data_IF_755482327201
#
_entry.id   IF_755482327201
#
_cell.length_a   1.000
_cell.length_b   1.000
_cell.length_c   1.000
_cell.angle_alpha   90.00
_cell.angle_beta   90.00
_cell.angle_gamma   90.00
#
_symmetry.space_group_name_H-M   'P 1'
#
loop_
_entity.id
_entity.type
_entity.pdbx_description
1 polymer ?
#
# COMPACT_ATOMS: atom_id res chain seq x y z
N UNK A 1 8.74 -8.18 8.38
CA UNK A 1 9.03 -7.13 9.59
C UNK A 1 8.29 -8.24 10.60
N UNK A 2 7.88 -9.68 10.75
CA UNK A 2 7.52 -11.09 11.47
C UNK A 2 8.53 -10.95 12.29
N UNK A 3 9.62 -11.37 12.32
CA UNK A 3 10.45 -11.99 13.09
C UNK A 3 10.52 -10.52 14.38
N UNK A 4 11.08 -11.30 15.73
CA UNK A 4 11.26 -10.28 16.83
C UNK A 4 12.27 -9.37 16.78
N UNK A 5 12.09 -8.09 17.50
CA UNK A 5 12.99 -6.56 17.55
C UNK A 5 14.22 -7.25 17.45
N UNK A 6 14.77 -7.65 18.70
CA UNK A 6 16.19 -8.27 18.53
C UNK A 6 16.58 -8.75 17.58
N UNK A 7 15.89 -9.46 16.90
CA UNK A 7 16.31 -10.31 16.16
C UNK A 7 16.91 -9.36 14.78
N UNK A 8 15.59 -8.86 14.28
CA UNK A 8 15.90 -7.84 13.16
C UNK A 8 17.41 -6.85 13.64
N UNK A 9 17.53 -6.70 14.59
CA UNK A 9 18.44 -5.18 14.97
C UNK A 9 19.88 -6.19 15.00
N UNK A 10 20.13 -7.35 15.35
CA UNK A 10 21.09 -8.29 15.16
C UNK A 10 21.39 -8.58 13.39
N UNK A 11 20.25 -8.54 12.44
CA UNK A 11 20.61 -8.16 11.21
C UNK A 11 20.95 -7.40 10.62
N UNK A 12 19.88 -6.20 10.89
CA UNK A 12 20.79 -4.92 10.53
C UNK A 12 21.72 -4.23 11.31
N UNK A 13 22.64 -5.11 12.11
CA UNK A 13 24.00 -4.78 12.61
C UNK A 13 24.94 -5.72 11.38
N UNK A 14 24.89 -6.64 11.24
CA UNK A 14 25.69 -7.91 10.39
C UNK A 14 25.52 -7.26 9.12
N UNK A 15 24.56 -6.62 8.11
CA UNK A 15 24.57 -6.05 7.67
C UNK A 15 25.24 -4.62 7.06
N UNK A 16 25.20 -3.80 8.57
CA UNK A 16 26.07 -2.94 8.18
C UNK A 16 27.64 -3.48 8.17
N UNK A 17 27.78 -3.97 9.13
CA UNK A 17 29.03 -4.65 9.17
C UNK A 17 29.86 -5.07 8.16
N UNK A 18 28.96 -5.77 7.23
CA UNK A 18 29.12 -6.58 5.75
C UNK A 18 29.60 -5.16 5.06
N UNK A 19 28.31 -4.48 4.68
CA UNK A 19 28.29 -3.76 3.58
C UNK A 19 28.24 -1.95 4.14
N UNK A 20 29.60 -1.66 4.62
CA UNK A 20 29.63 -0.52 4.74
C UNK A 20 29.51 0.86 4.18
N UNK A 21 29.01 0.09 2.72
CA UNK A 21 28.67 1.72 1.80
C UNK A 21 27.09 0.95 1.51
N UNK A 22 26.30 0.10 2.40
CA UNK A 22 24.77 -0.05 2.46
C UNK A 22 24.20 1.59 2.59
N UNK A 23 22.77 2.13 0.99
CA UNK A 23 23.28 3.16 1.71
C UNK A 23 21.43 3.13 2.36
N UNK A 24 20.88 2.19 2.09
CA UNK A 24 19.30 1.45 3.15
C UNK A 24 19.24 0.28 3.36
N UNK A 25 18.83 0.05 4.20
CA UNK A 25 17.85 -1.43 3.96
C UNK A 25 16.43 -0.89 4.26
N UNK A 26 15.52 -2.14 3.41
CA UNK A 26 14.26 -2.10 3.54
C UNK A 26 13.78 -3.37 3.55
N UNK A 27 12.01 -3.70 4.12
CA UNK A 27 11.73 -4.86 4.29
C UNK A 27 10.11 -4.74 4.02
N UNK A 28 9.50 -5.64 3.54
CA UNK A 28 7.94 -6.06 3.60
C UNK A 28 7.11 -5.95 4.74
N UNK A 29 6.08 -5.44 5.14
CA UNK A 29 5.61 -5.46 6.37
C UNK A 29 4.07 -6.01 6.14
N UNK A 30 3.20 -6.55 6.98
CA UNK A 30 2.08 -6.93 7.24
C UNK A 30 1.32 -5.71 7.57
N UNK A 31 0.08 -5.10 8.06
CA UNK A 31 -0.30 -4.29 9.21
C UNK A 31 -0.24 -5.34 10.34
N UNK A 32 -0.81 -6.75 10.54
CA UNK A 32 -0.51 -7.18 11.93
C UNK A 32 1.13 -7.26 12.45
N UNK A 33 2.17 -7.44 11.30
CA UNK A 33 3.67 -7.66 11.90
C UNK A 33 3.86 -6.04 12.40
N UNK A 34 3.45 -5.07 12.20
CA UNK A 34 3.49 -3.85 12.61
C UNK A 34 2.75 -3.72 13.98
N UNK A 35 1.73 -3.62 13.72
CA UNK A 35 0.98 -3.48 15.32
C UNK A 35 1.19 -4.63 15.95
N UNK A 36 2.18 -6.00 15.79
CA UNK A 36 2.96 -6.29 17.54
C UNK A 36 4.38 -5.73 17.83
N UNK A 37 4.77 -4.69 17.20
CA UNK A 37 5.87 -4.10 17.57
C UNK A 37 5.70 -2.58 18.14
N UNK A 38 5.91 -2.30 19.19
CA UNK A 38 5.72 -1.16 20.14
C UNK A 38 6.24 0.71 19.43
N UNK A 39 5.99 1.20 19.16
CA UNK A 39 6.64 2.60 19.04
C UNK A 39 7.90 2.65 18.93
N UNK A 40 8.29 2.58 20.47
CA UNK A 40 9.82 2.21 20.42
C UNK A 40 10.77 1.27 19.89
N UNK A 41 10.51 0.00 19.78
CA UNK A 41 10.62 -1.39 18.61
C UNK A 41 10.56 -0.34 17.30
N UNK A 42 9.64 0.07 16.88
CA UNK A 42 9.78 1.12 15.42
C UNK A 42 10.74 1.68 15.15
N UNK A 43 10.85 2.96 16.45
CA UNK A 43 11.90 3.58 16.08
C UNK A 43 13.35 2.88 16.39
N UNK A 44 13.63 2.60 17.32
CA UNK A 44 14.76 1.20 17.38
C UNK A 44 15.50 0.90 15.79
N UNK A 45 14.59 0.35 15.51
CA UNK A 45 14.55 -0.39 14.46
C UNK A 45 15.02 0.71 13.12
N UNK A 46 14.30 1.82 12.91
CA UNK A 46 14.86 3.01 12.24
C UNK A 46 16.57 3.17 12.54
N UNK A 47 16.90 3.70 13.51
CA UNK A 47 17.96 3.94 13.95
C UNK A 47 18.87 2.84 13.97
N UNK A 48 18.73 1.78 13.42
CA UNK A 48 19.47 0.52 13.33
C UNK A 48 19.46 0.38 11.70
N UNK A 49 19.16 1.50 10.96
CA UNK A 49 19.08 1.16 9.45
C UNK A 49 17.43 0.60 8.86
N UNK A 50 16.89 0.51 9.41
CA UNK A 50 15.61 0.08 8.55
C UNK A 50 14.60 1.29 7.83
N UNK A 51 14.82 1.66 7.11
CA UNK A 51 14.46 3.18 6.48
C UNK A 51 13.31 3.04 5.62
N UNK A 52 12.80 1.82 5.34
CA UNK A 52 11.67 1.69 4.33
C UNK A 52 11.06 0.59 4.20
N UNK A 53 9.57 0.44 4.61
CA UNK A 53 8.72 -0.64 4.98
C UNK A 53 7.77 -0.64 3.58
N UNK A 54 7.64 -1.51 2.66
CA UNK A 54 6.69 -1.79 1.71
C UNK A 54 5.90 -2.76 2.65
N UNK A 55 4.60 -1.84 1.94
CA UNK A 55 2.87 -2.23 3.01
C UNK A 55 2.20 -2.53 1.98
N UNK A 56 2.07 -3.90 2.13
CA UNK A 56 0.16 -4.23 1.13
C UNK A 56 -0.66 -3.95 2.15
N UNK A 57 -0.99 -2.91 2.18
CA UNK A 57 -2.46 -1.74 2.94
C UNK A 57 -4.21 -2.97 1.80
N UNK A 58 -4.00 -2.77 0.18
CA UNK A 58 -4.69 -3.56 -0.61
C UNK A 58 -5.57 -2.73 -1.06
N UNK A 59 -6.31 -2.06 0.28
CA UNK A 59 -7.76 -1.47 0.06
C UNK A 59 -7.98 -0.91 1.61
N UNK A 60 -8.21 0.27 2.02
CA UNK A 60 -8.77 0.43 2.75
C UNK A 60 -10.32 0.57 3.58
N UNK A 61 -10.93 -0.71 2.54
CA UNK A 61 -12.33 -0.90 2.61
C UNK A 61 -12.31 -2.52 3.81
N UNK A 62 -13.50 -2.10 4.49
CA UNK A 62 -13.36 -3.26 5.64
C UNK A 62 -14.02 -4.86 5.04
N UNK A 63 -14.99 -4.44 4.09
CA UNK A 63 -15.82 -5.56 4.02
C UNK A 63 -14.57 -6.14 2.72
N UNK A 64 -14.09 -5.70 1.87
CA UNK A 64 -12.83 -6.32 1.05
C UNK A 64 -11.74 -6.76 2.05
N UNK A 65 -10.97 -5.82 3.19
CA UNK A 65 -10.55 -6.55 3.53
C UNK A 65 -10.70 -7.75 4.21
N UNK A 66 -11.88 -8.16 5.39
CA UNK A 66 -12.80 -9.39 5.39
C UNK A 66 -12.65 -10.28 4.26
N UNK A 67 -13.48 -9.98 3.06
CA UNK A 67 -13.40 -10.61 1.93
C UNK A 67 -12.22 -11.49 1.29
N UNK A 68 -11.13 -10.63 1.69
CA UNK A 68 -9.77 -11.30 1.06
C UNK A 68 -8.80 -11.38 2.06
N UNK A 69 -9.29 -11.79 3.18
CA UNK A 69 -8.77 -12.75 4.90
C UNK A 69 -7.37 -11.84 5.19
N UNK A 70 -7.42 -10.57 4.66
CA UNK A 70 -6.47 -9.64 5.33
C UNK A 70 -5.96 -9.61 7.04
N UNK A 71 -7.19 -10.29 7.30
CA UNK A 71 -6.92 -10.56 9.20
C UNK A 71 -6.82 -9.26 10.07
N UNK A 72 -6.78 -7.98 9.42
CA UNK A 72 -6.90 -6.47 9.82
C UNK A 72 -8.20 -5.75 9.11
N UNK A 73 -9.01 -4.73 9.99
CA UNK A 73 -9.80 -3.73 9.28
C UNK A 73 -9.36 -2.87 9.32
N UNK A 74 -9.82 -2.13 8.37
CA UNK A 74 -9.38 -0.48 7.99
C UNK A 74 -8.40 0.39 9.22
N UNK A 75 -8.97 0.49 10.41
CA UNK A 75 -8.28 1.42 11.53
C UNK A 75 -7.42 0.80 11.52
N UNK A 76 -7.14 -0.46 11.53
CA UNK A 76 -5.85 -1.34 11.73
C UNK A 76 -4.87 -1.37 11.05
N UNK A 77 -5.80 -1.28 9.32
CA UNK A 77 -4.81 -1.06 8.56
C UNK A 77 -4.06 0.26 8.62
N UNK A 78 -4.91 1.29 8.93
CA UNK A 78 -4.51 2.64 9.21
C UNK A 78 -3.78 2.97 10.00
N UNK A 79 -4.17 2.75 11.48
CA UNK A 79 -3.06 2.80 12.67
C UNK A 79 -1.73 2.15 12.35
N UNK A 80 -1.44 1.22 11.74
CA UNK A 80 0.04 0.08 11.30
C UNK A 80 0.63 1.38 10.70
N UNK A 81 0.05 1.94 9.50
CA UNK A 81 0.68 2.95 8.42
C UNK A 81 1.45 4.50 9.29
N UNK A 82 0.34 4.65 9.87
CA UNK A 82 0.44 5.97 10.34
C UNK A 82 1.76 5.74 12.19
N UNK A 83 1.64 4.12 12.43
CA UNK A 83 2.69 4.15 13.58
C UNK A 83 4.72 3.95 12.86
N UNK A 84 4.05 3.37 11.45
CA UNK A 84 5.70 3.62 10.76
C UNK A 84 6.41 4.73 10.10
N UNK A 85 5.15 5.86 9.63
CA UNK A 85 5.25 7.46 9.26
C UNK A 85 5.46 8.16 10.78
N UNK A 86 4.87 7.77 11.77
CA UNK A 86 5.46 8.23 13.26
C UNK A 86 7.06 8.13 13.58
N UNK A 87 7.40 6.45 13.50
CA UNK A 87 8.44 6.52 13.76
C UNK A 87 9.72 7.41 12.86
N UNK A 88 9.71 7.80 11.64
CA UNK A 88 9.83 8.32 10.91
C UNK A 88 10.45 7.48 9.51
N UNK A 89 10.61 6.78 9.55
CA UNK A 89 10.19 5.29 8.48
C UNK A 89 9.41 5.85 7.63
N UNK A 90 10.13 5.75 5.73
CA UNK A 90 9.36 5.67 4.45
C UNK A 90 8.45 5.03 4.80
N UNK A 91 7.44 5.11 4.51
CA UNK A 91 5.96 4.01 3.74
C UNK A 91 5.87 4.04 2.51
N UNK A 92 6.30 2.96 1.84
CA UNK A 92 5.53 3.04 0.38
C UNK A 92 4.42 1.80 0.57
N UNK A 93 2.79 2.22 0.05
CA UNK A 93 2.07 1.47 0.04
C UNK A 93 1.50 1.20 -1.10
N UNK A 94 1.12 -0.26 -0.88
CA UNK A 94 0.54 -1.04 -2.21
C UNK A 94 -1.19 -1.08 -2.26
N UNK A 95 -1.82 -0.80 -3.26
CA UNK A 95 -3.30 -0.99 -3.63
C UNK A 95 -3.15 -1.91 -4.48
N UNK A 96 -4.27 -2.67 -4.36
CA UNK A 96 -4.56 -3.70 -5.19
C UNK A 96 -6.21 -3.14 -5.93
N UNK A 97 -6.22 -2.22 -7.26
CA UNK A 97 -7.34 -2.04 -7.90
C UNK A 97 -8.24 -3.18 -8.42
N UNK A 98 -9.38 -3.29 -8.36
CA UNK A 98 -10.75 -4.38 -8.41
C UNK A 98 -10.47 -5.35 -7.31
N UNK A 99 -9.79 -5.16 -6.59
CA UNK A 99 -10.04 -6.11 -5.46
C UNK A 99 -11.36 -6.20 -5.06
N UNK A 100 -11.87 -5.37 -5.12
CA UNK A 100 -13.59 -5.28 -4.33
C UNK A 100 -14.49 -5.92 -5.55
N UNK A 101 -14.31 -6.49 -6.57
CA UNK A 101 -15.47 -6.45 -7.45
C UNK A 101 -15.93 -5.52 -8.28
N UNK A 102 -17.06 -4.88 -9.43
CA UNK A 102 -17.61 -4.25 -9.65
C UNK A 102 -18.66 -3.51 -8.66
N UNK A 103 -19.27 -4.19 -8.07
CA UNK A 103 -20.24 -4.09 -6.93
C UNK A 103 -19.64 -2.87 -5.35
N UNK A 104 -18.42 -3.59 -5.51
CA UNK A 104 -17.59 -2.84 -4.18
C UNK A 104 -16.66 -1.69 -4.97
N UNK A 105 -16.10 -1.69 -5.77
CA UNK A 105 -15.19 -0.66 -6.22
C UNK A 105 -15.54 0.68 -5.90
N UNK A 106 -16.22 1.80 -5.76
CA UNK A 106 -16.43 2.91 -5.74
C UNK A 106 -15.85 2.86 -4.03
N UNK A 107 -16.67 2.01 -3.43
CA UNK A 107 -16.72 2.27 -1.73
C UNK A 107 -14.87 1.86 -1.33
N UNK A 108 -14.40 0.84 -2.08
CA UNK A 108 -12.77 0.50 -2.15
C UNK A 108 -12.29 2.18 -2.42
N UNK A 109 -12.49 2.27 -3.47
CA UNK A 109 -11.88 3.68 -4.09
C UNK A 109 -11.70 5.24 -3.15
N UNK A 110 -12.85 5.17 -1.89
CA UNK A 110 -13.25 6.14 -1.19
C UNK A 110 -12.72 5.83 -0.19
N UNK A 111 -12.66 4.50 0.89
CA UNK A 111 -12.30 4.27 2.25
C UNK A 111 -10.90 4.11 1.44
N UNK A 112 -10.19 3.51 0.58
CA UNK A 112 -8.70 3.66 0.40
C UNK A 112 -8.07 5.08 0.58
N UNK A 113 -8.74 6.06 -0.23
CA UNK A 113 -8.20 7.26 -0.45
C UNK A 113 -8.28 8.08 0.62
N UNK A 114 -9.22 7.58 1.77
CA UNK A 114 -9.49 8.47 2.84
C UNK A 114 -7.88 7.59 3.88
N UNK A 115 -8.08 6.10 4.11
CA UNK A 115 -6.63 5.84 4.32
C UNK A 115 -5.60 6.62 4.34
N UNK A 116 -5.10 6.74 2.83
CA UNK A 116 -3.92 7.13 1.71
C UNK A 116 -4.05 8.69 2.99
N UNK A 117 -5.12 9.43 3.14
CA UNK A 117 -5.12 10.84 3.35
C UNK A 117 -4.95 10.75 5.07
N UNK A 118 -4.85 10.06 5.67
CA UNK A 118 -4.99 9.43 6.87
C UNK A 118 -3.53 9.41 7.16
N UNK A 119 -2.80 8.03 6.27
CA UNK A 119 -1.49 7.66 7.09
C UNK A 119 -0.50 8.68 6.12
N UNK A 120 -0.71 9.44 4.85
CA UNK A 120 0.31 10.12 4.40
C UNK A 120 1.22 9.75 4.42
N UNK A 121 1.75 8.64 3.66
CA UNK A 121 2.50 8.02 2.82
C UNK A 121 3.77 8.35 2.24
N UNK A 122 4.94 8.18 2.10
CA UNK A 122 6.35 8.67 1.48
C UNK A 122 6.10 8.17 -0.11
N UNK A 123 5.51 7.15 -0.12
CA UNK A 123 4.97 6.40 -1.55
C UNK A 123 4.21 5.46 -1.47
N UNK A 124 2.93 5.49 -2.77
CA UNK A 124 1.94 4.48 -2.87
C UNK A 124 2.16 4.20 -4.53
N UNK A 125 1.39 2.96 -4.60
CA UNK A 125 1.52 2.34 -5.75
C UNK A 125 0.03 1.83 -5.97
N UNK A 126 -0.71 1.74 -7.37
CA UNK A 126 -1.64 0.95 -7.28
C UNK A 126 -1.24 -0.43 -8.72
N UNK A 127 -1.53 -1.36 -7.97
CA UNK A 127 -1.16 -2.46 -9.08
C UNK A 127 -2.95 -3.30 -9.71
N UNK A 128 -3.18 -3.62 -10.79
CA UNK A 128 -4.32 -4.22 -11.36
C UNK A 128 -3.97 -5.55 -10.09
N UNK A 129 -5.65 -6.08 -10.28
CA UNK A 129 -6.16 -7.15 -9.78
C UNK A 129 -5.40 -8.34 -11.00
N UNK A 130 -4.61 -9.20 -10.51
CA UNK A 130 -4.61 -10.67 -11.39
C UNK A 130 -5.04 -11.94 -10.70
N UNK A 131 -6.02 -12.99 -11.36
CA UNK A 131 -6.04 -13.88 -10.68
C UNK A 131 -5.50 -14.96 -11.21
N UNK A 132 -5.21 -15.69 -10.35
CA UNK A 132 -4.04 -16.72 -10.49
C UNK A 132 -4.57 -17.95 -10.05
N UNK A 133 -4.23 -19.34 -10.64
CA UNK A 133 -4.65 -20.48 -10.10
C UNK A 133 -4.85 -20.88 -8.67
N UNK A 134 -5.32 -21.58 -8.35
CA UNK A 134 -5.28 -21.76 -7.15
C UNK A 134 -5.67 -20.03 -5.91
N UNK A 135 -5.88 -19.49 -6.38
CA UNK A 135 -6.42 -18.11 -5.52
C UNK A 135 -8.52 -17.74 -5.60
N UNK A 136 -8.67 -18.25 -4.33
CA UNK A 136 -10.03 -18.33 -3.85
C UNK A 136 -10.72 -16.92 -4.80
N UNK A 137 -10.02 -15.70 -4.79
CA UNK A 137 -10.78 -15.13 -6.23
C UNK A 137 -11.09 -15.40 -7.53
N UNK A 138 -10.12 -16.66 -8.08
CA UNK A 138 -10.44 -17.39 -9.18
C UNK A 138 -11.71 -18.13 -9.13
N UNK A 139 -11.85 -18.72 -8.02
CA UNK A 139 -12.59 -19.90 -8.02
C UNK A 139 -13.80 -18.99 -7.78
N UNK A 140 -13.90 -17.90 -7.04
CA UNK A 140 -15.58 -17.22 -6.94
C UNK A 140 -15.85 -16.86 -8.37
N UNK A 141 -14.89 -16.25 -9.16
CA UNK A 141 -15.14 -15.61 -10.26
C UNK A 141 -15.67 -17.31 -11.44
N UNK A 142 -15.00 -18.35 -11.17
CA UNK A 142 -15.70 -19.05 -11.75
C UNK A 142 -16.85 -19.91 -11.32
N UNK A 143 -17.20 -19.72 -10.15
CA UNK A 143 -18.80 -19.71 -10.14
C UNK A 143 -19.29 -18.67 -9.81
N UNK A 144 -19.02 -17.41 -10.44
CA UNK A 144 -19.92 -16.60 -11.12
C UNK A 144 -20.35 -15.62 -9.63
N UNK A 145 -19.65 -15.33 -8.44
CA UNK A 145 -19.59 -14.71 -7.21
C UNK A 145 -18.75 -13.37 -7.27
N UNK A 146 -17.79 -13.81 -8.24
CA UNK A 146 -16.95 -12.72 -7.80
C UNK A 146 -16.94 -11.93 -9.89
N UNK A 147 -17.41 -10.59 -9.45
CA UNK A 147 -16.85 -9.68 -10.88
C UNK A 147 -15.89 -8.78 -11.11
N UNK A 148 -14.94 -8.95 -11.59
CA UNK A 148 -13.60 -8.57 -11.49
C UNK A 148 -13.67 -7.21 -13.01
N UNK A 149 -13.10 -5.96 -12.13
CA UNK A 149 -13.57 -4.93 -13.61
C UNK A 149 -12.42 -5.26 -14.74
N UNK A 150 -13.04 -4.72 -15.51
CA UNK A 150 -12.61 -4.37 -16.93
C UNK A 150 -11.55 -3.63 -17.01
N UNK A 151 -10.58 -3.45 -17.91
CA UNK A 151 -9.35 -1.81 -17.62
C UNK A 151 -10.03 -1.09 -17.46
N UNK A 152 -11.38 -0.58 -18.35
CA UNK A 152 -11.71 0.94 -18.21
C UNK A 152 -12.33 0.95 -16.93
N UNK A 153 -12.73 -0.02 -16.05
CA UNK A 153 -13.28 0.42 -14.42
C UNK A 153 -12.20 0.67 -13.82
N UNK A 154 -11.01 -0.37 -14.01
CA UNK A 154 -9.73 0.23 -13.19
C UNK A 154 -9.10 1.25 -13.23
N UNK A 155 -9.16 1.93 -14.45
CA UNK A 155 -9.06 3.24 -14.42
C UNK A 155 -9.82 4.16 -14.68
N UNK A 156 -11.12 4.01 -14.07
CA UNK A 156 -12.27 5.15 -13.60
C UNK A 156 -12.13 4.48 -11.87
N UNK A 157 -11.84 3.35 -11.35
CA UNK A 157 -11.40 3.13 -9.57
C UNK A 157 -10.25 4.07 -9.40
N UNK A 158 -9.25 3.92 -10.31
CA UNK A 158 -7.99 4.81 -9.98
C UNK A 158 -8.28 6.06 -10.06
N UNK A 159 -8.76 6.50 -10.61
CA UNK A 159 -9.57 8.05 -11.15
C UNK A 159 -10.18 8.57 -9.65
N UNK A 160 -11.32 7.88 -9.16
CA UNK A 160 -11.89 7.85 -8.21
C UNK A 160 -10.92 7.99 -6.62
N UNK A 161 -9.53 7.28 -6.65
CA UNK A 161 -8.61 7.40 -5.75
C UNK A 161 -7.91 8.36 -5.36
N UNK A 162 -7.27 8.49 -6.83
CA UNK A 162 -6.78 10.12 -7.02
C UNK A 162 -7.36 11.15 -7.03
N UNK A 163 -8.61 11.26 -7.54
CA UNK A 163 -9.78 12.36 -7.25
C UNK A 163 -9.61 12.59 -5.96
N UNK A 164 -9.48 12.02 -5.17
CA UNK A 164 -10.16 11.97 -3.01
C UNK A 164 -9.12 11.75 -2.23
N UNK A 165 -7.73 11.67 -3.20
CA UNK A 165 -6.29 12.02 -2.84
C UNK A 165 -6.28 13.04 -2.13
N UNK A 166 -5.80 13.74 -0.87
CA UNK A 166 -5.61 15.35 -0.47
C UNK A 166 -4.36 15.03 0.28
N UNK A 167 -3.07 15.20 -0.43
CA UNK A 167 -2.12 15.09 0.59
C UNK A 167 -2.00 16.65 1.09
N UNK A 168 -1.53 17.53 2.34
CA UNK A 168 -0.46 18.68 2.35
C UNK A 168 0.37 19.01 1.30
N UNK A 169 0.65 20.15 1.10
CA UNK A 169 1.01 20.68 -0.28
C UNK A 169 3.12 20.75 0.48
N UNK A 170 3.10 20.45 1.95
CA UNK A 170 4.32 19.93 2.60
C UNK A 170 4.91 18.84 2.65
N UNK A 171 3.93 17.86 1.80
CA UNK A 171 4.41 16.63 2.05
C UNK A 171 4.00 16.33 0.31
N UNK A 172 5.51 14.95 0.30
CA UNK A 172 5.67 14.55 -0.97
C UNK A 172 5.64 13.36 -1.52
N UNK A 173 4.50 12.82 -1.69
CA UNK A 173 4.14 11.17 -1.88
C UNK A 173 4.23 11.33 -3.31
N UNK A 174 5.51 9.64 -3.64
CA UNK A 174 5.37 9.32 -4.56
C UNK A 174 4.45 8.33 -5.13
N UNK A 175 3.95 8.54 -6.28
CA UNK A 175 2.84 7.65 -6.94
C UNK A 175 3.65 7.04 -7.78
N UNK A 176 3.03 5.61 -8.11
CA UNK A 176 3.83 4.48 -9.39
C UNK A 176 2.98 3.58 -9.45
N UNK A 177 2.09 3.72 -10.43
CA UNK A 177 1.61 2.70 -11.55
C UNK A 177 1.83 1.86 -12.57
N UNK A 178 3.31 1.85 -12.73
CA UNK A 178 3.89 1.23 -13.97
C UNK A 178 4.29 -0.62 -13.34
N UNK A 179 3.39 -1.26 -12.41
CA UNK A 179 3.78 -2.82 -12.58
C UNK A 179 2.96 -3.33 -13.58
N UNK A 180 3.50 -4.15 -14.15
CA UNK A 180 2.36 -5.22 -15.61
C UNK A 180 1.54 -5.64 -15.38
N UNK A 181 1.39 -5.33 -14.08
CA UNK A 181 -0.76 -5.73 -14.29
C UNK A 181 -1.04 -4.83 -14.44
N UNK A 182 -0.52 -3.16 -14.70
CA UNK A 182 -1.15 -2.35 -15.11
C UNK A 182 -1.69 -1.60 -16.38
N UNK A 183 -2.59 -1.28 -17.32
CA UNK A 183 -2.83 -1.02 -18.41
C UNK A 183 -2.03 -0.10 -18.65
N UNK A 184 -1.94 1.10 -17.48
CA UNK A 184 -1.20 2.64 -17.83
C UNK A 184 0.01 2.52 -17.07
N UNK A 185 1.22 2.88 -17.67
CA UNK A 185 2.34 2.78 -16.70
C UNK A 185 1.75 4.33 -16.57
N UNK A 186 1.83 5.17 -15.31
CA UNK A 186 1.68 6.55 -14.86
C UNK A 186 2.94 6.87 -13.48
N UNK A 187 3.05 7.97 -12.92
CA UNK A 187 4.30 8.12 -12.08
C UNK A 187 3.98 9.95 -11.94
N UNK A 188 4.61 10.04 -10.61
CA UNK A 188 4.08 11.58 -10.12
C UNK A 188 4.65 11.43 -8.81
N UNK A 189 4.53 12.94 -8.47
CA UNK A 189 4.52 13.48 -7.07
C UNK A 189 3.23 14.00 -6.58
N UNK A 190 2.67 13.80 -5.47
CA UNK A 190 1.63 14.24 -5.05
C UNK A 190 1.82 15.50 -3.85
N UNK A 191 0.86 16.00 -3.34
CA UNK A 191 -0.04 16.95 -4.32
C UNK A 191 0.49 17.42 -5.83
N UNK A 192 1.60 18.07 -5.98
CA UNK A 192 2.06 18.74 -7.57
C UNK A 192 1.34 18.60 -8.65
N UNK A 193 1.47 16.65 -8.62
CA UNK A 193 1.41 16.74 -9.89
C UNK A 193 0.27 15.70 -10.06
N UNK A 194 -1.20 15.86 -9.31
CA UNK A 194 -2.37 15.44 -9.39
C UNK A 194 -3.05 15.63 -10.60
N UNK A 195 -3.55 17.16 -10.93
CA UNK A 195 -4.26 17.76 -12.21
C UNK A 195 -3.51 17.04 -13.31
N UNK A 196 -2.45 16.69 -13.48
CA UNK A 196 -1.90 15.85 -14.61
C UNK A 196 -2.12 14.26 -14.54
N UNK A 197 -1.83 13.63 -13.39
CA UNK A 197 -2.12 12.60 -13.46
C UNK A 197 -3.82 12.15 -13.66
N UNK A 198 -4.52 12.90 -12.88
CA UNK A 198 -5.92 12.84 -13.18
C UNK A 198 -6.09 12.90 -14.78
N UNK A 199 -5.74 13.82 -15.18
CA UNK A 199 -5.72 14.01 -16.89
C UNK A 199 -5.06 12.50 -17.26
N UNK A 200 -4.15 12.24 -17.40
CA UNK A 200 -3.79 11.22 -17.67
C UNK A 200 -4.30 9.72 -17.73
N UNK A 201 -4.87 9.71 -16.59
CA UNK A 201 -5.90 8.33 -16.36
C UNK A 201 -7.15 8.50 -17.88
N UNK A 202 -8.21 9.85 -17.53
CA UNK A 202 -8.88 10.00 -18.08
C UNK A 202 -8.87 9.86 -19.74
N UNK A 203 -7.84 9.69 -20.38
CA UNK A 203 -7.60 9.40 -21.93
C UNK A 203 -7.35 7.95 -22.33
#
# INVERSE_FOLDING_TARGET
LVLPTAKLLKILQALRDTFPKLQRVSSYAAPKDILRKSEEELRQLKEAGLQLLYYGMETGDDITLKAVNKGVNGEEAVEAGRRVTASGMKLSIMVILGLAGKEGSKRHALETAKAINIIQPTMWSALCLMLYRGSELLDQFERGEFNPLSPAECMEELYTIMENVNLPEDRHCLFRSNHISNYIPLAGTLPKDKQRLLAEIKY
#
